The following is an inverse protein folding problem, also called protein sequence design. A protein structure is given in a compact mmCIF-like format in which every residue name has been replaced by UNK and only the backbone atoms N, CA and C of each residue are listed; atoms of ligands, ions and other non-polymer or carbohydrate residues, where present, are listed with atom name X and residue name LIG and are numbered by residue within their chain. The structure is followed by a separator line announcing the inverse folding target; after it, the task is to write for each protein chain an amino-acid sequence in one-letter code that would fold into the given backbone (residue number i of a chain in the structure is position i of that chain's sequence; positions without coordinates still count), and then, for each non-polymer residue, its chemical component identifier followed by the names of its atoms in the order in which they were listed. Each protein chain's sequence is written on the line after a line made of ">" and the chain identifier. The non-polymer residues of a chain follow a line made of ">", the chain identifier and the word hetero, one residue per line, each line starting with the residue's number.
data_IF_590813074976
#
_entry.id   IF_590813074976
#
_cell.length_a   1.000
_cell.length_b   1.000
_cell.length_c   1.000
_cell.angle_alpha   90.00
_cell.angle_beta   90.00
_cell.angle_gamma   90.00
#
_symmetry.space_group_name_H-M   'P 1'
#
loop_
_entity.id
_entity.type
_entity.pdbx_description
1 polymer ?
#
# COMPACT_ATOMS: atom_id res chain seq x y z
N UNK A 1 -15.99 -13.58 8.91
CA UNK A 1 -16.49 -12.28 8.33
C UNK A 1 -16.85 -12.72 6.47
N UNK A 2 -18.03 -12.88 5.81
CA UNK A 2 -18.27 -12.87 4.94
C UNK A 2 -18.26 -12.31 3.89
N UNK A 3 -17.22 -11.95 3.08
CA UNK A 3 -17.10 -11.15 2.18
C UNK A 3 -18.05 -11.93 0.55
N UNK A 4 -19.20 -11.03 0.39
CA UNK A 4 -19.70 -12.23 -0.56
C UNK A 4 -19.93 -11.32 -2.12
N UNK A 5 -19.24 -10.05 -2.03
CA UNK A 5 -19.56 -9.53 -3.92
C UNK A 5 -17.98 -9.33 -3.96
N UNK A 6 -17.48 -9.46 -5.38
CA UNK A 6 -16.20 -9.29 -5.90
C UNK A 6 -15.80 -8.16 -5.22
N UNK A 7 -14.49 -7.84 -4.77
CA UNK A 7 -13.65 -6.74 -4.36
C UNK A 7 -12.72 -6.44 -5.17
N UNK A 8 -12.33 -5.13 -4.98
CA UNK A 8 -10.95 -4.18 -5.56
C UNK A 8 -10.22 -4.62 -5.16
N UNK A 9 -9.01 -4.65 -5.38
CA UNK A 9 -7.52 -4.96 -5.06
C UNK A 9 -6.22 -3.91 -5.23
N UNK A 10 -6.43 -2.98 -4.44
CA UNK A 10 -5.16 -1.85 -4.85
C UNK A 10 -3.82 -1.82 -3.73
N UNK A 11 -3.20 -1.65 -4.54
CA UNK A 11 -1.81 -1.92 -3.82
C UNK A 11 -1.32 -0.83 -3.46
N UNK A 12 -0.37 -0.15 -2.44
CA UNK A 12 -0.51 1.16 -2.15
C UNK A 12 1.19 1.61 -2.14
N UNK A 13 1.39 2.21 -3.11
CA UNK A 13 3.20 1.79 -2.91
C UNK A 13 3.63 3.55 -3.06
N UNK A 14 4.43 3.16 -2.75
CA UNK A 14 5.38 4.75 -3.22
C UNK A 14 6.54 4.73 -2.16
N UNK A 15 6.40 6.23 -1.61
CA UNK A 15 7.88 6.33 -0.48
C UNK A 15 6.46 6.69 1.29
N UNK A 16 7.72 7.56 1.64
CA UNK A 16 7.32 7.91 3.41
C UNK A 16 5.76 8.31 3.31
N UNK A 17 5.07 9.40 1.83
CA UNK A 17 4.24 9.95 2.45
C UNK A 17 2.91 9.12 1.93
N UNK A 18 3.10 7.91 1.12
CA UNK A 18 1.99 6.74 1.07
C UNK A 18 2.20 5.73 2.35
N UNK A 19 3.68 5.83 2.88
CA UNK A 19 3.83 4.97 4.05
C UNK A 19 2.71 5.69 5.53
N UNK A 20 2.72 7.11 5.19
CA UNK A 20 1.77 7.73 6.38
C UNK A 20 3.11 8.24 6.91
N UNK A 21 3.00 9.61 7.42
CA UNK A 21 3.73 10.40 8.42
C UNK A 21 2.93 11.34 8.43
N UNK A 22 1.59 11.37 8.55
CA UNK A 22 0.35 12.32 9.38
C UNK A 22 -0.06 12.00 10.94
N UNK A 23 -0.99 12.42 11.84
CA UNK A 23 -0.95 11.70 12.76
C UNK A 23 -2.30 11.00 12.46
N UNK A 24 -2.29 9.46 13.14
CA UNK A 24 -3.19 8.56 12.58
C UNK A 24 -4.30 8.95 13.52
N UNK A 25 -4.12 9.72 14.47
CA UNK A 25 -5.90 10.09 15.80
C UNK A 25 -6.27 11.24 14.96
N UNK A 26 -5.68 11.55 13.83
CA UNK A 26 -6.84 12.35 12.80
C UNK A 26 -6.98 11.52 11.91
N UNK A 27 -6.56 10.57 11.27
CA UNK A 27 -7.66 9.57 10.10
C UNK A 27 -8.88 9.15 10.58
N UNK A 28 -9.71 8.96 9.67
CA UNK A 28 -10.75 8.73 9.58
C UNK A 28 -10.87 6.99 10.20
N UNK A 29 -11.62 6.84 10.68
CA UNK A 29 -11.91 4.98 11.03
C UNK A 29 -12.60 4.72 9.32
N UNK A 30 -12.45 3.64 9.14
CA UNK A 30 -12.29 2.49 8.15
C UNK A 30 -13.91 2.13 7.81
N UNK A 31 -15.03 2.92 7.18
CA UNK A 31 -16.30 2.74 7.08
C UNK A 31 -16.69 0.91 7.71
N UNK A 32 -17.79 0.62 8.49
CA UNK A 32 -17.56 -0.91 8.29
C UNK A 32 -18.05 -1.25 6.84
N UNK A 33 -17.02 -2.96 6.44
CA UNK A 33 -17.20 -3.09 4.97
C UNK A 33 -16.82 -1.92 4.19
N UNK A 34 -16.16 -1.33 4.42
CA UNK A 34 -15.62 -0.65 2.99
C UNK A 34 -14.09 -1.12 2.56
N UNK A 35 -13.02 -1.94 3.62
CA UNK A 35 -12.32 -2.29 3.35
C UNK A 35 -11.36 -3.05 4.55
N UNK A 36 -10.48 -3.87 3.84
CA UNK A 36 -9.64 -4.74 4.70
C UNK A 36 -8.19 -4.39 4.27
N UNK A 37 -7.11 -4.81 4.78
CA UNK A 37 -5.99 -5.15 4.82
C UNK A 37 -5.66 -6.37 4.87
N UNK A 38 -4.80 -6.65 3.77
CA UNK A 38 -3.92 -7.58 3.77
C UNK A 38 -2.30 -7.44 3.91
N UNK A 39 -1.91 -8.27 4.87
CA UNK A 39 -0.54 -8.37 5.24
C UNK A 39 0.27 -8.94 4.41
N UNK A 40 0.81 -8.91 3.56
CA UNK A 40 1.60 -9.83 2.75
C UNK A 40 2.58 -10.42 3.44
N UNK A 41 3.38 -9.85 4.69
CA UNK A 41 4.44 -10.02 5.15
C UNK A 41 4.32 -10.60 6.93
N UNK A 42 3.51 -9.76 7.37
CA UNK A 42 3.41 -9.82 8.90
C UNK A 42 2.30 -10.90 9.22
N UNK A 43 1.36 -10.86 8.45
CA UNK A 43 0.01 -12.16 8.54
C UNK A 43 -0.56 -12.25 7.32
N UNK A 44 0.14 -12.74 6.52
CA UNK A 44 -0.28 -13.25 5.25
C UNK A 44 -1.65 -14.64 5.19
N UNK A 45 -1.92 -15.24 6.69
CA UNK A 45 -3.35 -15.87 6.87
C UNK A 45 -4.61 -15.33 6.92
N UNK A 46 -4.57 -13.72 7.14
CA UNK A 46 -5.58 -13.18 7.67
C UNK A 46 -5.95 -11.63 6.75
N UNK A 47 -7.27 -11.43 6.54
CA UNK A 47 -7.66 -9.78 6.46
C UNK A 47 -8.29 -9.46 7.38
N UNK A 48 -7.47 -8.32 7.49
CA UNK A 48 -7.52 -7.39 8.84
C UNK A 48 -8.68 -5.73 8.74
N UNK A 49 -9.49 -5.42 9.04
CA UNK A 49 -10.27 -4.24 8.84
C UNK A 49 -8.95 -3.12 8.62
N UNK A 50 -8.79 -2.37 7.73
CA UNK A 50 -8.16 -1.16 7.13
C UNK A 50 -8.49 -0.03 8.45
N UNK A 51 -7.13 0.16 9.05
CA UNK A 51 -6.80 0.82 10.35
C UNK A 51 -5.37 1.70 9.94
N UNK A 52 -4.93 3.10 10.39
CA UNK A 52 -4.27 3.86 10.81
C UNK A 52 -3.38 2.99 12.17
N UNK A 53 -1.89 3.31 11.88
CA UNK A 53 -1.26 3.38 10.93
C UNK A 53 -1.25 2.18 9.94
N UNK A 54 -1.56 2.61 8.31
CA UNK A 54 -1.76 1.05 7.24
C UNK A 54 -0.10 0.85 7.14
N UNK A 55 -0.26 -0.48 6.39
CA UNK A 55 0.95 -1.43 6.50
C UNK A 55 1.85 -1.42 7.76
N UNK A 56 1.29 -1.39 9.33
CA UNK A 56 2.40 -1.47 10.34
C UNK A 56 2.94 -3.22 10.31
N UNK A 57 3.93 -2.89 10.34
CA UNK A 57 4.76 -3.97 10.25
C UNK A 57 5.19 -5.22 8.82
N UNK A 58 4.63 -4.42 7.67
CA UNK A 58 5.08 -4.67 6.62
C UNK A 58 6.39 -4.45 5.81
N UNK A 59 7.14 -3.91 7.02
CA UNK A 59 8.47 -3.23 5.98
C UNK A 59 9.46 -4.59 7.01
N UNK A 60 9.36 -5.59 7.44
CA UNK A 60 10.71 -6.22 7.58
C UNK A 60 11.90 -6.94 7.32
N UNK A 61 11.16 -7.50 5.49
CA UNK A 61 11.64 -8.19 4.78
C UNK A 61 12.89 -8.23 4.03
N UNK A 62 12.42 -6.30 3.36
CA UNK A 62 13.58 -6.04 2.25
C UNK A 62 14.87 -5.00 3.21
N UNK A 63 15.50 -4.90 4.53
CA UNK A 63 15.79 -4.07 5.01
C UNK A 63 15.85 -2.58 5.11
N UNK A 64 14.89 -2.27 4.33
CA UNK A 64 14.20 -0.63 4.49
C UNK A 64 13.18 -0.56 5.15
N UNK A 65 13.85 -1.49 6.75
CA UNK A 65 12.65 -0.67 7.79
C UNK A 65 12.51 1.04 8.06
N UNK A 66 11.14 1.07 7.85
CA UNK A 66 10.90 2.29 8.39
C UNK A 66 10.89 2.41 10.11
N UNK A 67 11.67 1.53 10.55
CA UNK A 67 11.56 1.68 11.80
C UNK A 67 12.72 2.62 12.64
N UNK A 68 11.95 3.10 13.98
CA UNK A 68 13.08 4.20 14.72
C UNK A 68 14.31 3.33 15.67
N UNK A 69 14.98 3.44 16.17
CA UNK A 69 16.39 3.74 16.40
C UNK A 69 15.31 2.34 18.39
N UNK A 70 14.89 2.67 18.53
CA UNK A 70 14.15 1.89 19.91
C UNK A 70 13.13 0.81 18.94
N UNK A 71 13.33 0.51 18.11
CA UNK A 71 12.66 -0.33 17.40
C UNK A 71 11.14 -0.41 17.05
N UNK A 72 10.58 0.54 16.98
CA UNK A 72 9.32 1.71 16.52
C UNK A 72 9.39 1.69 14.84
N UNK A 73 8.14 1.54 14.67
CA UNK A 73 7.97 2.05 13.30
C UNK A 73 7.47 3.47 12.75
N UNK A 74 7.84 4.34 11.37
CA UNK A 74 8.17 5.28 11.49
C UNK A 74 6.54 5.15 10.72
N UNK A 75 5.76 4.44 10.26
CA UNK A 75 4.62 4.55 10.06
C UNK A 75 3.23 5.70 10.85
N UNK A 76 2.75 5.84 10.48
CA UNK A 76 1.70 6.87 11.06
C UNK A 76 0.45 7.02 10.32
N UNK A 77 -0.14 7.84 10.27
CA UNK A 77 -1.61 8.50 9.88
C UNK A 77 -1.28 8.90 8.15
N UNK A 78 -1.69 8.08 7.17
CA UNK A 78 -2.09 8.01 5.92
C UNK A 78 -2.82 8.64 5.29
N UNK A 79 -3.12 8.46 4.09
CA UNK A 79 -3.92 8.88 3.04
C UNK A 79 -5.40 7.36 3.15
N UNK A 80 -5.07 6.67 3.49
CA UNK A 80 -5.34 4.93 2.58
C UNK A 80 -7.02 4.71 3.31
N UNK A 81 -7.05 5.35 4.48
CA UNK A 81 -8.80 5.14 5.37
C UNK A 81 -9.25 5.91 4.46
N UNK A 82 -8.90 7.06 4.14
CA UNK A 82 -9.50 8.40 4.15
C UNK A 82 -9.90 7.79 2.55
N UNK A 83 -8.88 7.39 1.81
CA UNK A 83 -9.48 6.94 0.27
C UNK A 83 -10.18 5.99 -0.12
N UNK A 84 -10.33 4.57 0.38
CA UNK A 84 -10.89 3.52 1.28
C UNK A 84 -12.38 3.38 1.09
N UNK A 85 -12.36 4.80 2.24
CA UNK A 85 -14.09 4.98 2.59
C UNK A 85 -14.49 6.51 1.59
N UNK A 86 -13.92 7.26 1.06
CA UNK A 86 -14.41 7.71 -0.30
C UNK A 86 -14.40 7.02 -1.38
N UNK A 87 -13.98 5.67 -1.94
CA UNK A 87 -13.72 5.04 -2.98
C UNK A 87 -15.68 4.27 -2.37
N UNK A 88 -15.25 3.63 -1.01
CA UNK A 88 -16.50 3.10 -1.28
C UNK A 88 -17.97 3.53 -1.04
N UNK A 89 -17.97 4.89 -0.71
CA UNK A 89 -19.11 6.06 -1.01
C UNK A 89 -19.16 6.08 -2.41
N UNK A 90 -18.68 6.29 -3.09
CA UNK A 90 -18.80 6.16 -4.69
C UNK A 90 -18.87 5.23 -5.68
N UNK A 91 -18.34 3.99 -5.11
CA UNK A 91 -18.51 3.04 -6.03
C UNK A 91 -19.35 1.68 -5.02
N UNK A 92 -19.89 1.50 -4.22
CA UNK A 92 -20.08 0.19 -3.08
C UNK A 92 -19.31 -0.68 -3.33
N UNK A 93 -17.90 -0.69 -3.73
CA UNK A 93 -16.98 -1.46 -3.63
C UNK A 93 -16.22 -1.54 -2.29
N UNK A 94 -16.05 -3.09 -2.15
CA UNK A 94 -15.34 -3.67 -0.74
C UNK A 94 -13.59 -2.96 -1.65
N UNK A 95 -12.78 -2.95 -1.02
CA UNK A 95 -11.31 -3.03 -0.61
C UNK A 95 -10.79 -3.72 -0.37
N UNK A 96 -9.83 -4.64 -0.62
CA UNK A 96 -8.72 -4.78 -0.01
C UNK A 96 -7.37 -4.66 -0.41
N UNK A 97 -6.46 -4.00 0.58
CA UNK A 97 -5.71 -3.05 0.16
C UNK A 97 -4.28 -3.74 0.66
N UNK A 98 -3.31 -3.51 0.04
CA UNK A 98 -1.96 -4.49 -0.25
C UNK A 98 -0.44 -3.04 0.01
N UNK A 99 -0.17 -3.11 1.33
CA UNK A 99 0.97 -1.94 1.65
C UNK A 99 2.27 -2.45 1.01
N UNK A 100 3.02 -1.84 -0.12
CA UNK A 100 3.94 -2.06 -0.43
C UNK A 100 4.79 -0.79 -0.24
N UNK A 101 4.75 0.57 0.35
CA UNK A 101 5.09 1.40 0.13
C UNK A 101 6.39 1.81 1.13
N UNK A 102 7.76 2.47 0.39
CA UNK A 102 9.08 2.17 0.95
C UNK A 102 9.59 3.59 1.47
N UNK A 103 9.88 3.87 2.62
CA UNK A 103 10.15 5.32 2.80
C UNK A 103 11.79 5.69 2.09
N UNK A 104 12.10 7.09 2.20
CA UNK A 104 13.28 7.14 1.62
C UNK A 104 13.62 6.87 0.33
N UNK A 105 12.60 6.43 -0.79
CA UNK A 105 13.18 5.53 -1.99
C UNK A 105 13.01 6.72 -3.08
N UNK A 106 14.01 6.03 -4.18
CA UNK A 106 13.86 6.68 -5.31
C UNK A 106 13.11 5.84 -6.22
N UNK A 107 12.62 6.66 -7.89
CA UNK A 107 12.58 6.26 -8.63
C UNK A 107 13.32 4.76 -9.11
N UNK A 108 14.30 4.77 -9.28
CA UNK A 108 15.82 3.97 -9.45
C UNK A 108 15.82 2.90 -9.01
N UNK A 109 15.25 3.44 -7.38
CA UNK A 109 15.36 1.98 -6.37
C UNK A 109 14.04 1.51 -6.52
N UNK A 110 13.14 1.89 -6.72
CA UNK A 110 11.48 1.22 -7.39
C UNK A 110 11.78 -0.04 -8.38
N UNK A 111 12.95 0.71 -9.27
CA UNK A 111 12.66 -0.08 -10.86
C UNK A 111 13.97 -1.51 -10.63
N UNK A 112 14.81 -0.89 -9.26
CA UNK A 112 15.63 -2.12 -9.01
C UNK A 112 15.79 -3.51 -8.16
N UNK A 113 14.23 -2.46 -7.63
CA UNK A 113 14.32 -3.77 -6.02
C UNK A 113 12.68 -3.79 -5.28
N UNK A 114 12.05 -2.39 -5.59
CA UNK A 114 11.19 -2.90 -4.93
C UNK A 114 9.98 -2.93 -5.45
N UNK A 115 9.98 -2.88 -6.49
CA UNK A 115 8.68 -3.19 -7.95
C UNK A 115 8.58 -4.96 -7.69
N UNK A 116 9.94 -5.58 -7.59
CA UNK A 116 9.28 -7.30 -7.68
C UNK A 116 8.87 -7.37 -5.85
N UNK A 117 9.40 -7.08 -5.37
CA UNK A 117 8.75 -6.99 -3.65
C UNK A 117 7.26 -6.52 -3.81
N UNK A 118 7.01 -5.21 -4.41
CA UNK A 118 5.44 -5.34 -4.60
C UNK A 118 4.52 -6.12 -5.63
N UNK A 119 5.35 -6.47 -6.83
CA UNK A 119 4.60 -7.55 -7.55
C UNK A 119 4.29 -8.78 -6.86
N UNK A 120 4.95 -9.24 -5.72
CA UNK A 120 5.44 -10.45 -5.18
C UNK A 120 4.04 -10.44 -3.80
N UNK A 121 3.68 -9.27 -3.28
CA UNK A 121 3.05 -9.01 -2.01
C UNK A 121 1.51 -9.09 -2.91
N UNK A 122 1.29 -8.40 -4.22
CA UNK A 122 0.63 -8.43 -5.25
C UNK A 122 -0.26 -9.76 -5.64
N UNK A 123 0.60 -10.85 -5.73
CA UNK A 123 0.26 -12.27 -6.15
C UNK A 123 0.00 -12.68 -5.02
N UNK A 124 0.89 -12.76 -3.62
CA UNK A 124 0.50 -13.62 -2.61
C UNK A 124 -0.87 -12.84 -2.32
N UNK A 125 -1.42 -11.44 -2.35
CA UNK A 125 -2.47 -11.46 -2.04
C UNK A 125 -3.86 -12.44 -3.20
N UNK A 126 -3.59 -11.92 -4.06
CA UNK A 126 -4.53 -12.64 -5.40
C UNK A 126 -4.57 -13.99 -5.25
N UNK A 127 -3.81 -15.20 -5.03
CA UNK A 127 -3.48 -16.54 -4.18
C UNK A 127 -4.28 -16.49 -3.00
N UNK A 128 -4.20 -15.60 -1.78
CA UNK A 128 -4.98 -15.44 -0.83
C UNK A 128 -6.25 -15.74 -1.02
N UNK A 129 -7.00 -14.21 -1.59
CA UNK A 129 -8.44 -14.21 -1.90
C UNK A 129 -8.57 -15.40 -3.24
N UNK A 130 -7.54 -15.96 -3.86
CA UNK A 130 -8.24 -17.43 -5.00
C UNK A 130 -8.55 -18.68 -3.85
N UNK A 131 -7.89 -18.26 -3.03
CA UNK A 131 -7.98 -20.12 -2.16
C UNK A 131 -9.21 -19.54 -1.16
N UNK A 132 -9.34 -18.68 -1.20
CA UNK A 132 -10.78 -17.98 0.21
C UNK A 132 -11.84 -17.81 -0.65
N UNK A 133 -12.30 -18.02 -2.09
CA UNK A 133 -13.53 -17.72 -3.23
C UNK A 133 -13.94 -16.62 -3.13
N UNK A 134 -12.97 -15.57 -2.76
CA UNK A 134 -12.83 -14.48 -3.06
C UNK A 134 -13.06 -13.54 -4.31
N UNK A 135 -13.62 -13.47 -5.40
CA UNK A 135 -14.01 -12.89 -6.34
C UNK A 135 -12.77 -11.49 -6.49
N UNK A 136 -11.87 -11.38 -7.60
CA UNK A 136 -11.51 -9.44 -7.67
C UNK A 136 -12.19 -9.56 -8.78
N UNK A 137 -12.84 -8.20 -8.81
CA UNK A 137 -13.04 -7.36 -9.89
C UNK A 137 -12.16 -6.53 -10.45
N UNK A 138 -11.24 -5.94 -10.39
CA UNK A 138 -10.41 -4.93 -10.69
C UNK A 138 -9.31 -4.94 -9.67
N UNK A 139 -8.03 -4.26 -10.60
CA UNK A 139 -6.61 -4.39 -9.61
C UNK A 139 -6.20 -3.30 -9.74
N UNK A 140 -5.92 -2.07 -8.62
CA UNK A 140 -5.44 -0.52 -9.30
C UNK A 140 -4.03 -0.56 -8.21
N UNK A 141 -3.18 0.44 -8.79
CA UNK A 141 -1.88 0.63 -8.09
C UNK A 141 -2.36 2.13 -7.47
N UNK A 142 -2.49 2.62 -6.13
CA UNK A 142 -2.07 3.94 -5.44
C UNK A 142 -0.54 4.17 -5.74
N UNK A 143 -0.12 5.18 -6.03
CA UNK A 143 1.42 5.56 -6.01
C UNK A 143 1.55 6.75 -5.74
N UNK A 144 2.31 6.96 -4.78
CA UNK A 144 2.60 8.36 -3.93
C UNK A 144 4.10 8.72 -3.40
N UNK A 145 5.43 9.17 -4.78
CA UNK A 145 6.25 9.46 -4.56
C UNK A 145 7.26 10.27 -5.40
N UNK A 146 8.07 10.79 -5.25
CA UNK A 146 8.53 11.96 -5.78
C UNK A 146 9.56 12.72 -5.22
N UNK A 147 9.38 12.80 -3.76
CA UNK A 147 10.46 13.70 -2.81
C UNK A 147 12.11 13.27 -2.81
N UNK A 148 12.38 11.89 -2.63
CA UNK A 148 13.67 11.68 -2.50
C UNK A 148 13.83 11.79 -4.07
N UNK A 149 13.65 11.95 -4.98
CA UNK A 149 13.82 12.09 -6.56
C UNK A 149 13.80 13.58 -6.76
N UNK A 150 13.06 14.57 -5.83
CA UNK A 150 12.95 16.01 -5.93
C UNK A 150 14.66 16.12 -5.08
N UNK A 151 15.13 15.44 -4.31
CA UNK A 151 15.95 15.97 -3.00
C UNK A 151 17.24 15.56 -3.91
N UNK A 152 17.16 14.41 -4.82
CA UNK A 152 18.11 14.18 -5.63
C UNK A 152 18.56 14.99 -6.91
N UNK A 153 17.53 16.31 -7.20
CA UNK A 153 17.37 16.55 -8.34
C UNK A 153 17.38 15.98 -9.67
N UNK A 154 16.18 14.79 -9.64
CA UNK A 154 16.02 14.33 -10.61
C UNK A 154 15.19 14.62 -11.48
N UNK A 155 15.68 14.92 -12.89
CA UNK A 155 15.06 15.94 -13.74
C UNK A 155 13.53 14.97 -13.98
N UNK A 156 12.43 16.48 -14.78
CA UNK A 156 11.02 15.44 -14.56
C UNK A 156 10.95 14.74 -15.70
N UNK A 157 11.74 14.97 -16.39
CA UNK A 157 12.43 14.06 -18.07
C UNK A 157 12.23 12.53 -17.74
N UNK A 158 13.59 12.43 -16.64
CA UNK A 158 13.68 11.70 -15.68
C UNK A 158 13.03 10.78 -15.03
N UNK A 159 12.08 11.31 -14.69
CA UNK A 159 11.15 10.93 -13.21
C UNK A 159 10.14 10.54 -14.20
N UNK A 160 9.10 11.19 -15.05
CA UNK A 160 8.22 10.65 -15.93
C UNK A 160 8.87 9.43 -16.41
N UNK A 161 9.88 9.35 -17.05
CA UNK A 161 10.55 8.06 -17.75
C UNK A 161 10.60 6.77 -16.82
N UNK A 162 11.01 7.26 -15.31
CA UNK A 162 11.35 6.13 -14.81
C UNK A 162 9.66 5.33 -14.14
N UNK A 163 9.07 6.54 -14.29
CA UNK A 163 7.24 6.31 -13.75
C UNK A 163 6.90 5.60 -14.74
N UNK A 164 6.72 5.62 -15.88
CA UNK A 164 6.19 5.15 -16.92
C UNK A 164 6.72 3.90 -16.92
N UNK A 165 7.87 3.42 -16.91
CA UNK A 165 8.64 2.31 -17.05
C UNK A 165 8.49 1.34 -15.73
N UNK A 166 7.91 1.90 -14.33
CA UNK A 166 7.49 1.30 -13.44
C UNK A 166 5.76 0.95 -13.99
N UNK A 167 5.21 1.44 -14.19
CA UNK A 167 4.12 1.11 -14.75
C UNK A 167 3.77 -0.13 -15.89
N UNK A 168 4.43 -0.39 -16.92
CA UNK A 168 4.55 -1.40 -17.71
C UNK A 168 4.42 -2.73 -17.52
#
# INVERSE_FOLDING_TARGET
>A
MEITSAVDLIVFAGQSNMAGRGDAEDAPECLPGAGYEYKAVSAPEDLILIQEPFGLHEDRENGLSDWTEDGGTKRSGSMVTALVNEYYRQTGHVVIGVSASKGGTSTEQWKKSYISDAVSRLESAKCYLSDHQIAVRDIYVVWCQGETDGDHQVTKEIYKKNTQELME
#
